data_IF_890766149049
#
_entry.id   IF_890766149049
#
_cell.length_a   1.000
_cell.length_b   1.000
_cell.length_c   1.000
_cell.angle_alpha   90.00
_cell.angle_beta   90.00
_cell.angle_gamma   90.00
#
_symmetry.space_group_name_H-M   'P 1'
#
loop_
_entity.id
_entity.type
_entity.pdbx_description
1 polymer ?
#
# COMPACT_ATOMS: atom_id res chain seq x y z
N UNK A 1 41.51 -13.33 2.70
CA UNK A 1 39.60 -13.46 2.90
C UNK A 1 39.49 -12.67 3.77
N UNK A 2 38.65 -11.45 3.00
CA UNK A 2 38.55 -10.44 3.46
C UNK A 2 36.93 -10.08 4.64
N UNK A 3 36.93 -10.17 5.54
CA UNK A 3 35.44 -10.00 6.28
C UNK A 3 34.96 -8.44 5.45
N UNK A 4 33.92 -8.47 3.93
CA UNK A 4 33.51 -7.73 3.84
C UNK A 4 32.08 -7.94 4.00
N UNK A 5 31.24 -6.81 5.06
CA UNK A 5 30.10 -5.98 4.54
C UNK A 5 29.90 -5.59 5.87
N UNK A 6 30.26 -4.65 6.35
CA UNK A 6 29.77 -3.51 7.23
C UNK A 6 28.19 -3.46 7.20
N UNK A 7 27.00 -3.35 7.86
CA UNK A 7 25.77 -3.23 7.36
C UNK A 7 25.12 -2.27 7.26
N UNK A 8 25.56 -2.09 6.31
CA UNK A 8 24.88 -0.88 5.91
C UNK A 8 23.14 -0.68 5.77
N UNK A 9 22.75 -0.47 7.30
CA UNK A 9 21.33 -0.17 7.82
C UNK A 9 21.17 1.00 6.95
N UNK A 10 19.99 0.90 6.15
CA UNK A 10 19.83 2.12 5.44
C UNK A 10 19.03 2.97 6.32
N UNK A 11 18.74 4.57 6.13
CA UNK A 11 18.18 5.08 6.90
C UNK A 11 16.49 4.61 7.52
N UNK A 12 15.85 4.07 6.52
CA UNK A 12 14.58 3.17 6.86
C UNK A 12 14.43 2.24 7.45
N UNK A 13 15.48 1.52 7.89
CA UNK A 13 15.77 0.13 8.61
C UNK A 13 15.86 0.44 9.75
N UNK A 14 14.97 0.52 11.06
CA UNK A 14 15.71 0.48 11.90
C UNK A 14 14.34 0.29 13.15
N UNK A 15 14.88 -0.77 13.76
CA UNK A 15 14.19 -1.09 15.09
C UNK A 15 13.31 -2.14 14.71
N UNK A 16 13.43 -3.09 13.50
CA UNK A 16 12.93 -4.25 12.82
C UNK A 16 11.21 -3.86 12.47
N UNK A 17 11.56 -2.27 11.78
CA UNK A 17 10.56 -1.91 11.04
C UNK A 17 10.89 -1.35 9.96
N UNK A 18 10.14 -1.01 8.53
CA UNK A 18 10.59 0.07 7.78
C UNK A 18 10.39 1.72 8.09
N UNK A 19 10.79 2.30 8.58
CA UNK A 19 10.67 3.45 9.52
C UNK A 19 10.91 5.19 8.35
N UNK A 20 9.86 6.34 8.23
CA UNK A 20 9.87 7.33 7.38
C UNK A 20 11.04 7.77 7.90
N UNK A 21 11.79 8.18 9.27
CA UNK A 21 12.81 9.01 8.94
C UNK A 21 13.33 8.24 10.68
N UNK A 22 15.29 8.18 10.27
CA UNK A 22 15.88 7.69 11.70
C UNK A 22 15.66 8.58 13.23
N UNK A 23 15.55 10.01 12.82
CA UNK A 23 16.04 10.88 14.25
C UNK A 23 14.52 11.06 14.61
N UNK A 24 13.17 11.58 13.87
CA UNK A 24 12.61 12.22 14.56
C UNK A 24 10.77 11.05 14.95
N UNK A 25 10.32 10.98 14.19
CA UNK A 25 9.46 10.10 14.41
C UNK A 25 8.95 8.51 14.65
N UNK A 26 10.69 8.40 13.69
CA UNK A 26 11.04 6.64 13.55
C UNK A 26 9.76 5.60 13.55
N UNK A 27 8.53 6.57 12.89
CA UNK A 27 7.18 5.53 12.66
C UNK A 27 7.17 4.85 10.88
N UNK A 28 6.41 3.04 11.16
CA UNK A 28 6.60 2.39 10.19
C UNK A 28 5.31 2.52 8.97
N UNK A 29 5.72 4.04 8.36
CA UNK A 29 4.87 4.62 7.63
C UNK A 29 4.61 4.23 6.32
N UNK A 30 3.80 3.25 6.24
CA UNK A 30 3.27 2.19 4.90
C UNK A 30 3.05 2.89 3.36
N UNK A 31 3.57 3.86 3.40
CA UNK A 31 2.86 4.99 2.59
C UNK A 31 4.73 5.02 1.98
N UNK A 32 5.61 5.20 2.76
CA UNK A 32 6.96 5.46 2.56
C UNK A 32 7.34 3.50 2.44
N UNK A 33 7.14 3.06 2.75
CA UNK A 33 7.94 1.84 3.07
C UNK A 33 6.96 1.39 1.38
N UNK A 34 5.98 0.96 0.68
CA UNK A 34 5.51 0.69 0.12
C UNK A 34 6.31 1.28 -1.37
N UNK A 35 6.58 2.42 -1.30
CA UNK A 35 7.06 3.39 -2.44
C UNK A 35 8.80 2.92 -2.54
N UNK A 36 9.34 2.43 -1.17
CA UNK A 36 10.77 2.10 -1.65
C UNK A 36 11.25 0.09 -1.20
N UNK A 37 10.08 -0.45 -0.80
CA UNK A 37 9.81 -1.85 -0.80
C UNK A 37 10.78 -2.57 -2.04
N UNK A 38 10.46 -2.44 -3.11
CA UNK A 38 11.49 -2.33 -4.34
C UNK A 38 12.88 -3.00 -4.64
N UNK A 39 12.91 -1.30 -4.48
CA UNK A 39 14.59 -1.12 -4.37
C UNK A 39 14.99 -1.83 -2.99
N UNK A 40 14.71 -1.76 -1.82
CA UNK A 40 15.32 -2.49 -0.35
C UNK A 40 15.43 -4.33 -0.84
N UNK A 41 14.12 -4.93 -1.40
CA UNK A 41 14.17 -6.04 -1.39
C UNK A 41 15.59 -6.44 -2.86
N UNK A 42 15.56 -5.42 -3.60
CA UNK A 42 16.86 -5.81 -4.51
C UNK A 42 18.22 -5.45 -3.93
N UNK A 43 18.25 -4.59 -3.36
CA UNK A 43 19.79 -4.01 -2.71
C UNK A 43 20.29 -5.00 -1.35
N UNK A 44 19.41 -5.43 -0.30
CA UNK A 44 19.39 -5.79 0.60
C UNK A 44 18.96 -7.06 0.98
N UNK A 45 19.47 -8.17 1.71
CA UNK A 45 18.82 -9.43 2.39
C UNK A 45 17.85 -8.85 3.55
N UNK A 46 16.82 -8.57 3.07
CA UNK A 46 15.45 -7.84 3.98
C UNK A 46 14.06 -8.86 3.54
N UNK A 47 14.56 -10.11 3.45
CA UNK A 47 13.74 -11.34 3.16
C UNK A 47 12.84 -11.35 4.66
N UNK A 48 13.88 -11.41 5.50
CA UNK A 48 12.81 -11.86 7.19
C UNK A 48 12.31 -10.18 7.62
N UNK A 49 12.83 -9.65 7.30
CA UNK A 49 12.47 -7.93 7.52
C UNK A 49 10.92 -7.38 6.99
N UNK A 50 11.13 -7.65 5.58
CA UNK A 50 9.53 -7.62 4.64
C UNK A 50 8.88 -8.49 5.51
N UNK A 51 9.20 -9.57 5.37
CA UNK A 51 8.20 -10.86 5.62
C UNK A 51 7.25 -10.56 7.66
N UNK A 52 8.54 -10.20 8.18
CA UNK A 52 7.81 -9.30 9.59
C UNK A 52 6.85 -8.53 9.79
N UNK A 53 7.39 -7.19 8.99
CA UNK A 53 7.00 -6.12 8.82
C UNK A 53 5.37 -6.44 7.83
N UNK A 54 4.97 -6.94 6.92
CA UNK A 54 4.02 -7.42 6.21
C UNK A 54 2.81 -8.24 7.11
N UNK A 55 3.35 -8.86 8.42
CA UNK A 55 2.47 -9.25 9.44
C UNK A 55 1.98 -8.16 10.58
N UNK A 56 3.34 -7.10 10.74
CA UNK A 56 3.07 -5.60 11.39
C UNK A 56 1.72 -4.97 10.76
N UNK A 57 1.79 -5.06 9.54
CA UNK A 57 0.55 -4.25 8.81
C UNK A 57 -0.69 -5.37 8.92
N UNK A 58 -0.75 -6.91 8.63
CA UNK A 58 -1.71 -6.92 8.84
C UNK A 58 -2.64 -7.23 10.24
N UNK A 59 -1.44 -7.23 11.32
CA UNK A 59 -1.86 -7.39 12.52
C UNK A 59 -2.58 -5.47 12.81
N UNK A 60 -2.41 -4.51 12.46
CA UNK A 60 -2.29 -3.47 12.35
C UNK A 60 -4.12 -2.67 11.67
N UNK A 61 -4.08 -3.56 10.89
CA UNK A 61 -5.28 -3.64 10.19
C UNK A 61 -6.78 -3.95 11.07
N UNK A 62 -7.61 -2.66 11.17
CA UNK A 62 -8.85 -3.15 11.47
C UNK A 62 -9.43 -3.87 11.25
N UNK A 63 -9.96 -5.02 12.27
CA UNK A 63 -10.49 -6.07 11.73
C UNK A 63 -12.28 -6.30 11.34
N UNK A 64 -12.77 -5.02 11.90
CA UNK A 64 -14.45 -4.88 11.89
C UNK A 64 -14.32 -4.43 10.21
N UNK A 65 -13.87 -3.12 9.71
CA UNK A 65 -13.72 -2.46 8.57
C UNK A 65 -12.82 -2.98 7.78
N UNK A 66 -11.71 -3.26 7.81
CA UNK A 66 -10.56 -3.30 7.12
C UNK A 66 -9.77 -2.32 6.56
N UNK A 67 -10.07 -1.29 7.40
CA UNK A 67 -9.35 0.00 7.34
C UNK A 67 -7.81 -0.38 7.46
N UNK A 68 -6.85 0.11 7.00
CA UNK A 68 -5.33 -0.56 6.88
C UNK A 68 -4.63 0.90 7.82
N UNK A 69 -4.15 0.92 8.82
CA UNK A 69 -3.44 2.17 9.87
C UNK A 69 -2.08 2.54 8.49
N UNK A 70 -1.71 3.70 8.85
CA UNK A 70 -0.68 4.57 8.07
C UNK A 70 0.51 4.30 8.25
N UNK A 71 0.64 3.57 9.53
CA UNK A 71 1.95 3.41 10.26
C UNK A 71 1.77 1.80 10.89
N UNK A 72 2.88 0.88 10.99
CA UNK A 72 2.56 -0.37 11.00
C UNK A 72 4.12 -0.96 12.02
N UNK A 73 4.24 -1.06 13.59
CA UNK A 73 2.83 -1.06 13.59
C UNK A 73 2.45 -0.01 14.05
N UNK A 74 1.02 0.49 14.35
CA UNK A 74 0.42 1.64 14.58
C UNK A 74 0.51 2.68 15.84
N UNK A 75 1.30 3.61 15.14
CA UNK A 75 1.54 4.73 16.99
C UNK A 75 1.16 5.99 16.26
N UNK A 76 0.21 6.27 15.42
CA UNK A 76 -0.50 7.50 15.02
C UNK A 76 0.26 7.73 13.33
N UNK A 77 -0.06 9.12 13.23
CA UNK A 77 0.39 9.60 11.71
C UNK A 77 -0.45 9.35 10.96
N UNK A 78 -0.65 10.21 10.07
CA UNK A 78 -1.24 10.51 9.18
C UNK A 78 -1.08 10.09 7.29
N UNK A 79 -1.53 9.96 6.69
CA UNK A 79 -1.64 9.31 5.62
C UNK A 79 -2.73 9.01 4.38
N UNK A 80 -2.88 8.51 3.19
CA UNK A 80 -3.61 8.35 2.20
C UNK A 80 -4.38 7.05 1.86
N UNK A 81 -5.53 6.99 1.87
CA UNK A 81 -6.36 5.36 1.53
C UNK A 81 -5.92 4.71 0.81
N UNK A 82 -5.19 5.07 -0.28
CA UNK A 82 -4.92 3.98 -1.58
C UNK A 82 -3.38 4.46 -1.34
N UNK A 83 -2.37 5.14 -1.03
CA UNK A 83 -1.12 5.12 -1.32
C UNK A 83 -0.19 4.41 -0.02
N UNK A 84 -1.15 5.00 1.37
CA UNK A 84 -0.96 4.39 3.06
C UNK A 84 -1.39 2.63 2.84
N UNK A 85 -2.92 3.21 2.95
CA UNK A 85 -3.88 1.96 2.45
C UNK A 85 -3.48 0.73 1.63
N UNK A 86 -2.92 0.82 0.52
CA UNK A 86 -2.84 0.15 -0.50
C UNK A 86 -1.64 -0.93 -0.29
N UNK A 87 -0.12 -0.66 0.79
CA UNK A 87 0.87 -1.20 1.13
C UNK A 87 0.53 -2.61 1.54
N UNK A 88 -0.76 -2.89 2.26
CA UNK A 88 -1.04 -4.10 2.29
C UNK A 88 -1.43 -5.67 1.23
N UNK A 89 -1.34 -4.75 -0.18
CA UNK A 89 -1.79 -5.07 -1.24
C UNK A 89 0.06 -5.07 -2.14
N UNK A 90 0.15 -3.83 -1.75
CA UNK A 90 1.65 -3.08 -2.97
C UNK A 90 2.82 -4.75 -2.42
N UNK A 91 3.29 -4.51 -0.95
CA UNK A 91 4.32 -4.72 -0.52
C UNK A 91 3.88 -6.59 -0.46
N UNK A 92 3.31 -7.20 0.17
CA UNK A 92 3.04 -8.93 0.14
C UNK A 92 3.10 -8.99 -1.50
N UNK A 93 2.64 -8.20 -2.71
CA UNK A 93 2.51 -8.81 -4.03
C UNK A 93 4.24 -8.56 -4.26
N UNK A 94 4.91 -7.44 -3.73
CA UNK A 94 6.21 -6.77 -4.66
C UNK A 94 7.32 -8.10 -3.92
N UNK A 95 6.56 -8.34 -2.30
CA UNK A 95 7.73 -9.50 -1.69
C UNK A 95 7.65 -11.11 -2.35
N UNK A 96 6.46 -11.21 -2.85
CA UNK A 96 5.97 -12.24 -3.27
C UNK A 96 6.97 -12.44 -5.10
N UNK A 97 6.82 -11.28 -5.64
CA UNK A 97 8.07 -11.39 -7.00
C UNK A 97 9.29 -11.98 -6.52
N UNK A 98 9.77 -10.64 -5.66
CA UNK A 98 11.49 -11.28 -5.13
C UNK A 98 11.42 -12.61 -4.57
N UNK A 99 10.86 -13.06 -3.57
CA UNK A 99 10.57 -14.55 -2.63
C UNK A 99 10.28 -15.38 -2.79
N UNK A 100 9.33 -15.69 -3.76
CA UNK A 100 8.29 -16.71 -4.22
C UNK A 100 7.56 -17.05 -3.24
N UNK A 101 7.22 -16.46 -2.26
CA UNK A 101 6.44 -16.92 -0.79
C UNK A 101 5.39 -16.91 -0.89
N UNK A 102 4.73 -17.72 -1.01
CA UNK A 102 3.21 -18.02 -1.86
C UNK A 102 2.66 -18.27 -0.40
N UNK A 103 2.93 -18.94 0.73
CA UNK A 103 2.73 -18.88 1.99
C UNK A 103 1.68 -17.58 2.45
N UNK A 104 2.83 -16.83 2.57
CA UNK A 104 2.88 -15.62 3.30
C UNK A 104 1.07 -14.87 1.95
N UNK A 105 1.95 -14.65 0.75
CA UNK A 105 1.00 -14.10 0.03
C UNK A 105 -0.69 -14.53 0.31
N UNK A 106 -0.44 -15.98 0.42
CA UNK A 106 -2.17 -16.33 0.87
C UNK A 106 -2.49 -15.71 2.22
N UNK A 107 -1.51 -16.24 3.35
CA UNK A 107 -1.78 -15.14 4.27
C UNK A 107 -2.72 -13.67 4.79
N UNK A 108 -1.79 -13.17 3.35
CA UNK A 108 -2.78 -11.76 3.59
C UNK A 108 -3.72 -11.84 2.55
N UNK A 109 -4.35 -12.54 1.73
CA UNK A 109 -5.16 -12.39 0.71
C UNK A 109 -6.61 -11.91 1.24
N UNK A 110 -6.82 -12.92 2.53
CA UNK A 110 -8.03 -12.46 3.21
C UNK A 110 -8.02 -10.37 3.61
N UNK A 111 -6.64 -9.95 4.01
CA UNK A 111 -6.49 -8.71 4.49
C UNK A 111 -6.90 -8.03 3.56
N UNK A 112 -6.69 -8.43 2.28
CA UNK A 112 -6.66 -7.50 1.13
C UNK A 112 -7.94 -7.33 0.50
N UNK A 113 -9.09 -8.45 0.71
CA UNK A 113 -10.21 -8.35 0.33
C UNK A 113 -10.95 -7.28 0.85
N UNK A 114 -10.51 -7.72 2.38
CA UNK A 114 -11.37 -6.70 3.44
C UNK A 114 -10.81 -5.03 3.07
N UNK A 115 -9.48 -4.63 2.82
CA UNK A 115 -9.24 -3.70 2.43
C UNK A 115 -10.12 -3.24 1.51
N UNK A 116 -10.28 -4.32 0.08
CA UNK A 116 -10.84 -3.94 -1.28
C UNK A 116 -12.39 -3.27 -0.98
N UNK A 117 -13.11 -4.35 0.05
CA UNK A 117 -14.22 -3.76 0.67
C UNK A 117 -14.42 -2.66 1.23
N UNK A 118 -13.25 -2.48 2.38
CA UNK A 118 -13.65 -0.99 2.72
C UNK A 118 -13.46 0.31 1.98
N UNK A 119 -12.50 0.23 1.01
CA UNK A 119 -12.13 1.01 -0.04
C UNK A 119 -13.19 1.33 -1.02
N UNK A 120 -13.96 0.23 -1.23
CA UNK A 120 -15.09 1.14 -1.97
C UNK A 120 -16.08 1.39 -1.30
N UNK A 121 -16.44 0.69 -0.15
CA UNK A 121 -17.38 1.81 0.82
C UNK A 121 -17.40 3.45 0.96
N UNK A 122 -15.55 3.46 0.18
CA UNK A 122 -15.40 4.75 0.75
C UNK A 122 -15.09 5.61 -0.67
N UNK A 123 -15.67 4.87 -1.75
CA UNK A 123 -15.82 5.51 -3.18
C UNK A 123 -17.20 6.68 -3.06
N UNK A 124 -16.81 7.73 -3.61
CA UNK A 124 -18.13 8.90 -3.71
C UNK A 124 -17.71 8.82 -5.60
N UNK A 125 -18.48 8.87 -5.78
CA UNK A 125 -19.09 8.67 -7.61
C UNK A 125 -17.59 8.09 -7.91
N UNK A 126 -17.16 6.51 -7.53
CA UNK A 126 -16.31 5.57 -7.83
C UNK A 126 -14.74 6.34 -7.98
N UNK A 127 -14.70 7.48 -7.10
CA UNK A 127 -13.45 7.87 -6.71
C UNK A 127 -13.04 7.84 -5.17
N UNK A 128 -12.00 7.89 -4.55
CA UNK A 128 -11.63 7.64 -3.33
C UNK A 128 -11.22 9.17 -3.26
N UNK A 129 -12.27 9.35 -1.89
CA UNK A 129 -12.42 10.84 -1.87
C UNK A 129 -11.94 10.96 -0.11
N UNK A 130 -11.81 10.53 0.65
CA UNK A 130 -11.32 10.17 1.98
C UNK A 130 -11.64 8.66 2.14
N UNK A 131 -10.95 8.47 3.45
CA UNK A 131 -11.18 7.60 4.49
C UNK A 131 -12.29 7.32 5.33
N UNK A 132 -12.34 8.65 5.83
CA UNK A 132 -13.58 8.27 6.77
C UNK A 132 -14.03 10.13 6.67
N UNK A 133 -15.48 10.59 6.81
CA UNK A 133 -15.37 11.83 6.94
C UNK A 133 -14.76 12.72 7.85
N UNK A 134 -14.04 13.91 7.26
CA UNK A 134 -12.93 14.68 7.72
C UNK A 134 -11.32 13.71 8.25
N UNK A 135 -11.46 12.47 7.68
CA UNK A 135 -10.22 11.96 7.47
C UNK A 135 -9.29 12.27 6.62
N UNK A 136 -7.86 11.84 6.79
CA UNK A 136 -6.90 11.92 6.06
C UNK A 136 -7.06 11.46 4.43
N UNK A 137 -6.73 12.10 3.20
CA UNK A 137 -6.67 11.68 1.95
C UNK A 137 -5.72 12.55 1.76
N UNK A 138 -4.19 11.87 1.86
CA UNK A 138 -2.96 12.53 1.61
C UNK A 138 -2.73 12.05 -0.17
N UNK A 139 -2.68 12.80 -0.87
CA UNK A 139 -1.72 12.88 -2.27
C UNK A 139 -0.38 12.65 -2.45
N UNK A 140 -0.11 12.85 -3.64
CA UNK A 140 1.14 13.38 -3.90
C UNK A 140 2.18 14.13 -2.72
N UNK A 141 2.26 13.69 -1.55
CA UNK A 141 2.65 14.20 -0.91
C UNK A 141 3.92 14.39 -0.94
N UNK A 142 4.36 15.76 -0.40
CA UNK A 142 5.70 16.27 -0.11
C UNK A 142 6.46 17.07 -1.76
N UNK A 143 5.76 17.42 -2.52
CA UNK A 143 5.96 17.94 -3.89
C UNK A 143 7.00 19.00 -3.75
N UNK A 144 7.87 19.61 -4.60
CA UNK A 144 8.67 20.45 -4.40
C UNK A 144 8.05 21.93 -4.28
N UNK A 145 6.98 22.10 -5.38
CA UNK A 145 6.19 22.95 -5.43
C UNK A 145 4.74 22.74 -4.71
N UNK A 146 3.27 23.56 -5.50
CA UNK A 146 2.26 22.90 -4.58
C UNK A 146 1.79 21.61 -5.23
N UNK A 147 1.03 20.67 -4.44
CA UNK A 147 0.10 19.64 -4.96
C UNK A 147 -0.78 20.15 -6.35
N UNK A 148 -0.19 19.29 -7.66
CA UNK A 148 -0.68 19.80 -8.48
C UNK A 148 -1.89 18.67 -9.10
N UNK A 149 -1.47 17.16 -8.72
CA UNK A 149 -3.07 16.22 -9.21
C UNK A 149 -3.43 16.99 -7.61
N UNK A 150 -4.81 16.61 -8.02
CA UNK A 150 -5.66 16.30 -6.47
C UNK A 150 -5.93 15.20 -5.84
N UNK A 151 -5.83 15.05 -4.61
CA UNK A 151 -5.13 13.84 -3.55
C UNK A 151 -6.32 12.83 -3.91
N UNK A 152 -7.70 12.76 -4.62
CA UNK A 152 -8.57 12.09 -4.65
C UNK A 152 -8.56 11.30 -5.62
N UNK A 153 -7.70 11.78 -6.90
CA UNK A 153 -7.13 10.90 -8.15
C UNK A 153 -5.94 10.26 -8.06
N UNK A 154 -4.67 10.29 -6.68
CA UNK A 154 -3.68 9.59 -6.55
C UNK A 154 -4.09 8.70 -5.75
N UNK A 155 -5.53 8.79 -5.11
CA UNK A 155 -5.66 7.77 -4.21
C UNK A 155 -6.58 6.74 -4.96
N UNK A 156 -7.70 6.96 -6.09
CA UNK A 156 -8.19 6.28 -7.08
C UNK A 156 -7.00 5.74 -7.85
N UNK A 157 -6.17 6.31 -8.34
CA UNK A 157 -4.74 6.00 -9.08
C UNK A 157 -4.14 4.66 -8.19
N UNK A 158 -3.99 4.69 -6.75
CA UNK A 158 -3.54 3.74 -5.96
C UNK A 158 -4.48 2.50 -6.19
N UNK A 159 -5.86 2.62 -5.93
CA UNK A 159 -6.89 1.67 -5.80
C UNK A 159 -7.20 0.74 -6.74
N UNK A 160 -7.00 1.19 -7.90
CA UNK A 160 -7.09 0.88 -9.68
C UNK A 160 -5.65 -0.39 -9.58
N UNK A 161 -4.30 0.25 -9.42
CA UNK A 161 -3.46 -0.12 -8.87
C UNK A 161 -3.04 -1.54 -8.18
N UNK A 162 -3.88 -1.36 -7.01
CA UNK A 162 -3.92 -2.53 -6.03
C UNK A 162 -5.00 -3.68 -6.75
N UNK A 163 -6.19 -3.19 -7.25
CA UNK A 163 -7.30 -4.29 -7.77
C UNK A 163 -6.22 -4.82 -8.89
N UNK A 164 -5.44 -4.19 -9.71
CA UNK A 164 -4.74 -5.12 -10.90
C UNK A 164 -3.49 -5.91 -10.12
N UNK A 165 -3.32 -5.63 -9.14
CA UNK A 165 -2.25 -6.68 -8.25
C UNK A 165 -3.50 -7.44 -7.86
N UNK A 166 -4.28 -7.42 -6.87
CA UNK A 166 -5.06 -8.54 -6.64
C UNK A 166 -5.69 -9.36 -7.87
N UNK A 167 -5.74 -9.37 -8.93
CA UNK A 167 -6.27 -10.21 -9.65
C UNK A 167 -4.59 -10.90 -10.11
N UNK A 168 -3.38 -10.74 -10.34
CA UNK A 168 -2.72 -11.32 -10.50
C UNK A 168 -2.87 -12.30 -9.45
N UNK A 169 -2.12 -11.57 -7.87
CA UNK A 169 -2.51 -12.72 -6.55
C UNK A 169 -3.37 -13.51 -6.84
N UNK A 170 -4.73 -13.43 -7.74
CA UNK A 170 -6.10 -14.31 -7.45
C UNK A 170 -5.18 -15.52 -8.25
N UNK A 171 -4.83 -15.58 -9.41
CA UNK A 171 -4.42 -15.86 -10.22
C UNK A 171 -3.06 -16.53 -9.75
N UNK A 172 -2.13 -16.29 -8.61
CA UNK A 172 -1.16 -16.94 -8.43
C UNK A 172 -1.70 -17.81 -7.18
N UNK A 173 -2.54 -17.85 -6.81
CA UNK A 173 -3.15 -18.08 -5.28
C UNK A 173 -4.16 -19.26 -5.68
N UNK A 174 -5.08 -19.21 -7.37
CA UNK A 174 -6.31 -20.31 -7.76
C UNK A 174 -7.46 -19.63 -6.81
N UNK A 175 -7.60 -18.40 -6.57
CA UNK A 175 -8.79 -17.65 -6.19
C UNK A 175 -9.42 -16.80 -6.65
N UNK A 176 -10.54 -16.52 -6.38
CA UNK A 176 -11.60 -15.88 -7.62
C UNK A 176 -12.50 -15.01 -6.51
N UNK A 177 -12.77 -15.45 -5.45
CA UNK A 177 -13.12 -14.58 -4.23
C UNK A 177 -12.94 -12.96 -4.95
N UNK A 178 -13.99 -12.07 -4.58
CA UNK A 178 -14.68 -10.85 -5.33
C UNK A 178 -13.63 -10.64 -6.60
N UNK A 179 -13.68 -11.38 -7.42
CA UNK A 179 -13.04 -11.20 -8.53
C UNK A 179 -13.75 -10.22 -10.09
N UNK A 180 -15.28 -10.58 -9.96
CA UNK A 180 -16.38 -9.66 -10.42
C UNK A 180 -16.34 -8.35 -10.03
N UNK A 181 -16.49 -8.27 -8.43
CA UNK A 181 -16.52 -7.04 -7.88
C UNK A 181 -15.27 -5.88 -8.77
N UNK A 182 -14.03 -6.35 -7.76
CA UNK A 182 -12.76 -5.89 -8.33
C UNK A 182 -12.77 -5.50 -9.80
N UNK A 183 -12.74 -6.36 -10.98
CA UNK A 183 -13.29 -5.66 -12.31
C UNK A 183 -14.25 -4.65 -12.42
N UNK A 184 -15.18 -4.92 -11.68
CA UNK A 184 -16.37 -3.36 -12.18
C UNK A 184 -15.87 -2.61 -11.39
N UNK A 185 -15.22 -2.52 -10.37
CA UNK A 185 -14.74 -1.51 -10.01
C UNK A 185 -14.17 -0.66 -10.47
N UNK A 186 -12.48 -1.47 -10.94
CA UNK A 186 -11.41 -1.04 -11.11
C UNK A 186 -12.11 -0.01 -13.03
N UNK A 187 -12.88 -0.73 -13.69
CA UNK A 187 -13.72 -0.08 -14.51
C UNK A 187 -14.52 1.48 -14.95
N UNK A 188 -14.82 1.20 -13.41
CA UNK A 188 -15.64 2.43 -13.22
C UNK A 188 -14.98 3.39 -12.58
N UNK A 189 -13.77 3.61 -12.11
CA UNK A 189 -13.07 3.57 -11.63
C UNK A 189 -12.37 4.55 -12.58
N UNK A 190 -11.78 3.78 -13.34
CA UNK A 190 -10.86 4.31 -14.87
C UNK A 190 -11.84 5.30 -15.50
N UNK A 191 -12.92 5.09 -15.80
CA UNK A 191 -13.71 6.10 -16.40
C UNK A 191 -14.22 7.13 -15.68
N UNK A 192 -14.19 7.22 -14.15
CA UNK A 192 -14.28 8.29 -13.33
C UNK A 192 -13.10 9.22 -13.58
N UNK A 193 -12.03 8.64 -13.57
CA UNK A 193 -10.67 9.76 -13.21
C UNK A 193 -10.32 9.84 -15.27
N UNK A 194 -11.23 9.32 -15.96
CA UNK A 194 -10.47 9.77 -17.25
C UNK A 194 -11.96 11.23 -17.31
N UNK A 195 -13.04 11.29 -16.80
CA UNK A 195 -13.83 12.25 -17.19
C UNK A 195 -13.45 14.10 -16.38
N UNK A 196 -12.52 13.44 -15.38
CA UNK A 196 -12.40 14.41 -14.32
C UNK A 196 -10.63 15.14 -14.56
N UNK A 197 -10.00 14.42 -15.50
CA UNK A 197 -8.84 15.44 -16.12
C UNK A 197 -9.56 16.20 -17.00
N UNK A 198 -8.86 17.70 -16.50
CA UNK A 198 -9.01 18.64 -17.03
C UNK A 198 -8.50 19.10 -19.02
N UNK A 199 -9.28 19.03 -19.78
CA UNK A 199 -8.87 18.76 -20.91
C UNK A 199 -8.32 20.19 -20.98
N UNK A 200 -6.44 19.52 -21.57
CA UNK A 200 -5.68 20.22 -21.83
C UNK A 200 -6.10 21.01 -22.79
N UNK A 201 -6.48 22.27 -23.22
CA UNK A 201 -6.44 23.42 -23.50
C UNK A 201 -5.24 24.04 -23.98
#
# INVERSE_FOLDING_TARGET
MWPSHPLLYPAMMHYAIVSDCPHRERLGYTGDGQLTCNAAMLLLDSRRLYRKWIRDILDSQDPDTGHVQHTAPFYGGGGGPGGWGGAVVIVPYTYYRHFKDRDLLAECWPHMLKWFSYMQSRCVLNLVTSEEKDGWCLGDWCTYERVQIPEPLVNTYYFIKCMGMMEKIAGILGCDEKKDEIERQAAASLKAVKIKRPQSG
#
